data_IF_972617807350
#
_entry.id   IF_972617807350
#
_cell.length_a   1.000
_cell.length_b   1.000
_cell.length_c   1.000
_cell.angle_alpha   90.00
_cell.angle_beta   90.00
_cell.angle_gamma   90.00
#
_symmetry.space_group_name_H-M   'P 1'
#
loop_
_entity.id
_entity.type
_entity.pdbx_description
1 polymer ?
#
# COMPACT_ATOMS: atom_id res chain seq x y z
N UNK A 1 18.06 2.74 22.50
CA UNK A 1 17.94 3.10 23.84
C UNK A 1 18.93 2.13 24.38
N UNK A 2 20.06 2.46 24.83
CA UNK A 2 20.80 1.24 25.69
C UNK A 2 21.54 1.57 26.64
N UNK A 3 21.33 0.86 27.87
CA UNK A 3 22.34 1.11 29.06
C UNK A 3 23.23 0.94 29.29
N UNK A 4 24.24 1.75 29.68
CA UNK A 4 25.39 1.98 29.69
C UNK A 4 26.06 1.44 30.99
N UNK A 5 25.94 0.40 31.58
CA UNK A 5 26.94 0.22 33.27
C UNK A 5 28.16 1.16 33.34
N UNK A 6 27.97 2.29 34.42
CA UNK A 6 29.00 2.23 34.92
C UNK A 6 28.70 1.94 36.17
N UNK A 7 29.70 0.82 36.69
CA UNK A 7 29.40 0.53 38.07
C UNK A 7 27.72 -0.42 38.31
N UNK A 8 27.50 0.14 39.56
CA UNK A 8 26.23 -0.34 39.91
C UNK A 8 24.80 0.36 39.72
N UNK A 9 25.26 1.76 38.65
CA UNK A 9 24.17 2.32 38.51
C UNK A 9 23.75 2.23 37.32
N UNK A 10 22.34 2.31 36.78
CA UNK A 10 22.03 2.42 35.28
C UNK A 10 22.12 3.81 34.87
N UNK A 11 22.54 4.29 33.82
CA UNK A 11 22.61 5.32 32.85
C UNK A 11 22.58 4.95 31.80
N UNK A 12 21.28 5.90 31.05
CA UNK A 12 20.45 5.73 29.94
C UNK A 12 21.53 6.99 29.09
N UNK A 13 22.11 6.55 27.23
CA UNK A 13 22.36 7.52 26.64
C UNK A 13 21.79 6.66 25.09
N UNK A 14 22.28 7.76 24.39
CA UNK A 14 21.64 7.54 22.83
C UNK A 14 22.71 6.62 22.11
N UNK A 15 21.90 5.33 21.20
CA UNK A 15 22.59 4.19 20.58
C UNK A 15 22.94 4.77 19.51
N UNK A 16 23.60 4.67 18.01
CA UNK A 16 23.17 4.30 17.12
C UNK A 16 23.10 3.22 16.68
N UNK A 17 22.27 2.18 15.53
CA UNK A 17 22.43 0.90 15.16
C UNK A 17 23.70 1.16 14.03
N UNK A 18 24.29 -0.17 13.90
CA UNK A 18 25.50 0.26 12.97
C UNK A 18 25.08 0.08 11.18
N UNK A 19 23.77 -0.01 11.75
CA UNK A 19 22.63 0.01 9.63
C UNK A 19 22.22 1.46 9.68
N UNK A 20 22.41 2.17 10.40
CA UNK A 20 21.91 3.47 10.85
C UNK A 20 22.77 4.40 9.98
N UNK A 21 21.82 4.57 8.81
CA UNK A 21 22.68 5.94 7.97
C UNK A 21 22.97 7.21 7.78
N UNK A 22 22.07 7.48 9.30
CA UNK A 22 22.63 9.13 10.10
C UNK A 22 21.55 10.07 8.55
N UNK A 23 20.38 9.18 7.99
CA UNK A 23 20.16 10.12 6.37
C UNK A 23 19.15 10.87 7.07
N UNK A 24 19.50 12.08 7.11
CA UNK A 24 18.25 13.49 7.35
C UNK A 24 17.68 13.72 6.28
N UNK A 25 16.71 14.93 6.45
CA UNK A 25 16.08 15.89 5.11
C UNK A 25 17.38 16.63 4.82
N UNK A 26 17.89 16.63 3.43
CA UNK A 26 18.26 17.77 2.97
C UNK A 26 17.62 18.17 3.25
N UNK A 27 18.95 19.89 3.38
CA UNK A 27 18.49 21.42 3.61
C UNK A 27 18.17 21.68 2.64
N UNK A 28 18.62 21.87 1.31
CA UNK A 28 18.39 22.15 -0.03
C UNK A 28 17.10 21.43 -0.64
N UNK A 29 16.46 20.41 -0.03
CA UNK A 29 15.21 19.74 -0.39
C UNK A 29 14.46 20.31 -0.33
N UNK A 30 13.29 20.23 -1.13
CA UNK A 30 11.81 20.85 -1.57
C UNK A 30 10.65 20.37 -0.61
N UNK A 31 11.31 21.39 0.37
CA UNK A 31 10.36 20.89 2.04
C UNK A 31 10.09 22.19 2.61
N UNK A 32 9.31 22.69 3.25
CA UNK A 32 8.92 24.10 3.99
C UNK A 32 10.14 24.09 5.03
N UNK A 33 10.55 25.58 4.64
CA UNK A 33 11.90 25.74 5.82
C UNK A 33 12.11 25.74 7.16
N UNK A 34 10.26 25.73 8.01
CA UNK A 34 9.99 26.04 9.27
C UNK A 34 10.09 24.24 9.12
N UNK A 35 9.79 23.10 8.40
CA UNK A 35 10.06 21.91 9.08
C UNK A 35 11.36 21.52 8.99
N UNK A 36 11.97 22.10 8.09
CA UNK A 36 13.92 21.61 8.18
C UNK A 36 14.35 22.31 9.35
N UNK A 37 13.88 23.85 9.46
CA UNK A 37 14.57 24.27 10.65
C UNK A 37 13.93 23.53 11.98
N UNK A 38 12.78 23.10 12.15
CA UNK A 38 12.67 22.32 13.48
C UNK A 38 13.24 20.70 13.57
N UNK A 39 13.75 20.46 12.75
CA UNK A 39 14.32 19.25 12.61
C UNK A 39 15.47 18.89 13.33
N UNK A 40 16.53 20.00 13.64
CA UNK A 40 18.16 19.73 14.31
C UNK A 40 16.93 19.97 15.61
N UNK A 41 16.62 21.05 16.25
CA UNK A 41 16.00 21.27 17.32
C UNK A 41 15.18 20.07 17.81
N UNK A 42 14.35 19.02 16.76
CA UNK A 42 13.44 17.99 17.59
C UNK A 42 14.65 17.09 17.72
N UNK A 43 15.41 16.86 17.48
CA UNK A 43 16.67 15.46 17.26
C UNK A 43 17.42 15.94 18.52
N UNK A 44 17.96 17.41 18.77
CA UNK A 44 18.69 17.51 19.89
C UNK A 44 17.84 17.77 21.61
N UNK A 45 16.46 18.14 21.06
CA UNK A 45 15.62 17.74 22.03
C UNK A 45 15.38 16.33 22.57
N UNK A 46 14.95 15.35 21.43
CA UNK A 46 14.96 13.85 21.91
C UNK A 46 16.91 13.68 22.67
N UNK A 47 17.89 13.61 22.10
CA UNK A 47 18.91 13.69 22.62
C UNK A 47 19.11 13.77 24.00
N UNK A 48 18.50 14.97 24.67
CA UNK A 48 18.28 16.12 26.19
C UNK A 48 17.31 14.77 27.15
N UNK A 49 16.66 14.38 26.40
CA UNK A 49 15.39 13.20 27.13
C UNK A 49 16.26 11.66 27.64
N UNK A 50 17.33 11.53 26.46
CA UNK A 50 17.80 10.05 26.11
C UNK A 50 19.21 10.02 27.11
N UNK A 51 19.72 11.20 27.08
CA UNK A 51 20.85 10.94 27.78
C UNK A 51 21.15 11.73 29.31
N UNK A 52 21.03 10.73 30.58
CA UNK A 52 21.10 11.44 31.64
C UNK A 52 22.23 12.60 31.87
N UNK A 53 23.10 12.27 31.67
CA UNK A 53 24.39 13.36 31.89
C UNK A 53 24.40 14.24 31.01
N UNK A 54 24.70 15.37 31.50
CA UNK A 54 24.88 16.76 30.85
C UNK A 54 26.44 17.08 29.89
N UNK A 55 27.17 15.88 30.19
CA UNK A 55 28.46 15.86 29.59
C UNK A 55 28.21 14.71 28.09
N UNK A 56 27.68 13.71 28.47
CA UNK A 56 27.09 12.93 27.85
C UNK A 56 25.93 13.53 26.65
N UNK A 57 24.97 14.05 26.94
CA UNK A 57 24.48 15.15 26.02
C UNK A 57 24.71 16.23 25.52
N UNK A 58 25.88 16.68 25.81
CA UNK A 58 26.62 17.64 24.69
C UNK A 58 27.80 17.12 24.04
N UNK A 59 28.09 15.79 24.06
CA UNK A 59 29.16 14.88 23.09
C UNK A 59 27.40 14.62 21.94
N UNK A 60 26.89 13.76 22.21
CA UNK A 60 25.85 13.52 21.26
C UNK A 60 25.09 14.73 20.78
N UNK A 61 24.82 16.33 21.41
CA UNK A 61 24.63 17.07 20.57
C UNK A 61 25.86 17.81 19.35
N UNK A 62 27.43 17.10 20.03
CA UNK A 62 28.37 17.26 18.67
C UNK A 62 28.48 16.58 17.73
N UNK A 63 28.32 15.76 17.56
CA UNK A 63 28.08 13.90 16.71
C UNK A 63 26.52 14.33 16.30
N UNK A 64 25.54 14.62 16.72
CA UNK A 64 24.13 14.86 15.93
C UNK A 64 24.24 16.38 14.65
N UNK A 65 24.88 17.19 15.35
CA UNK A 65 25.13 18.45 14.29
C UNK A 65 26.41 18.16 13.60
N UNK A 66 27.16 16.84 13.53
CA UNK A 66 27.95 16.66 12.57
C UNK A 66 27.43 15.60 11.18
N UNK A 67 26.43 14.87 11.52
CA UNK A 67 25.21 14.50 10.84
C UNK A 67 24.27 15.21 10.09
N UNK A 68 24.33 16.69 10.68
CA UNK A 68 23.34 17.70 9.95
C UNK A 68 24.14 18.54 9.39
N UNK A 69 25.41 18.46 9.21
CA UNK A 69 26.51 19.64 8.40
C UNK A 69 26.34 18.43 6.72
N UNK A 70 26.63 17.23 7.30
CA UNK A 70 26.69 16.66 6.26
C UNK A 70 25.40 16.70 5.44
N UNK A 71 24.07 16.96 5.73
CA UNK A 71 22.85 16.85 5.36
C UNK A 71 22.97 18.39 5.04
N UNK A 72 24.08 19.11 5.01
CA UNK A 72 24.12 20.54 4.11
C UNK A 72 23.44 21.67 5.47
N UNK A 73 23.26 21.07 6.17
CA UNK A 73 22.42 22.55 7.15
C UNK A 73 23.54 23.65 7.64
N UNK A 74 23.00 25.17 7.57
CA UNK A 74 23.98 25.61 8.14
C UNK A 74 24.14 26.09 9.69
N UNK A 75 25.34 25.85 9.89
CA UNK A 75 25.89 26.35 11.23
C UNK A 75 24.79 26.92 12.23
N UNK A 76 24.42 28.38 11.50
CA UNK A 76 23.23 29.16 12.45
C UNK A 76 21.86 28.59 13.38
N UNK A 77 21.66 27.46 12.05
CA UNK A 77 20.09 26.83 12.46
C UNK A 77 20.53 25.80 13.53
N UNK A 78 21.63 25.02 13.28
CA UNK A 78 22.62 23.81 14.23
C UNK A 78 22.75 24.97 15.60
N UNK A 79 23.19 25.49 15.97
CA UNK A 79 23.66 26.78 16.85
C UNK A 79 22.59 27.37 17.69
N UNK A 80 21.64 27.90 16.39
CA UNK A 80 20.06 27.95 17.25
C UNK A 80 19.85 26.89 17.70
N UNK A 81 19.50 25.55 17.27
CA UNK A 81 18.72 24.76 18.29
C UNK A 81 19.91 24.06 19.40
N UNK A 82 20.50 24.12 19.25
CA UNK A 82 21.81 23.91 20.17
C UNK A 82 21.73 24.53 21.73
N UNK A 83 21.77 26.10 21.37
CA UNK A 83 21.28 26.54 22.19
C UNK A 83 19.86 26.57 22.95
N UNK A 84 19.08 26.59 22.26
CA UNK A 84 18.03 25.99 22.80
C UNK A 84 17.42 25.29 23.49
N UNK A 85 17.53 24.20 23.20
CA UNK A 85 17.43 22.73 23.90
C UNK A 85 18.65 22.67 24.88
N UNK A 86 20.02 23.26 24.76
CA UNK A 86 21.05 23.37 26.48
C UNK A 86 20.40 24.71 27.28
N UNK A 87 19.05 24.86 27.31
CA UNK A 87 18.45 25.78 28.28
C UNK A 87 17.35 24.91 28.45
N UNK A 88 16.76 23.95 27.94
CA UNK A 88 15.98 22.72 28.95
C UNK A 88 16.54 21.99 30.11
N UNK A 89 16.21 21.51 30.79
CA UNK A 89 16.68 20.47 31.84
C UNK A 89 15.75 18.82 31.15
N UNK A 90 16.57 18.01 31.75
CA UNK A 90 15.91 16.51 31.16
C UNK A 90 14.92 16.65 32.11
N UNK A 91 14.58 16.25 33.37
CA UNK A 91 13.23 16.59 33.96
C UNK A 91 12.19 17.38 32.97
N UNK A 92 12.02 18.79 32.67
CA UNK A 92 11.12 19.53 31.57
C UNK A 92 10.93 18.71 30.66
N UNK A 93 12.41 18.35 29.89
CA UNK A 93 11.93 17.59 28.36
C UNK A 93 11.24 16.57 28.56
N UNK A 94 11.48 15.91 29.69
CA UNK A 94 11.06 13.98 29.98
C UNK A 94 8.82 14.94 30.12
N UNK A 95 8.50 15.68 30.89
CA UNK A 95 7.28 16.36 31.08
C UNK A 95 6.79 16.29 29.67
N UNK A 96 5.40 15.41 29.45
CA UNK A 96 4.40 15.88 28.29
C UNK A 96 4.02 17.16 28.19
N UNK A 97 3.65 17.94 26.99
CA UNK A 97 3.15 18.90 26.49
C UNK A 97 1.47 19.23 26.25
N UNK A 98 0.70 19.56 27.05
CA UNK A 98 -0.56 19.74 26.81
C UNK A 98 -1.06 19.72 25.19
N UNK A 99 -1.83 19.17 24.07
CA UNK A 99 -2.06 19.32 23.12
C UNK A 99 -2.65 21.02 23.40
N UNK A 100 -2.31 21.55 22.07
CA UNK A 100 -3.24 22.84 21.64
C UNK A 100 -3.78 22.43 20.82
N UNK A 101 -5.49 22.02 20.93
CA UNK A 101 -6.31 21.87 19.94
C UNK A 101 -6.16 23.37 19.14
N UNK A 102 -5.96 24.05 18.57
CA UNK A 102 -6.71 24.81 17.79
C UNK A 102 -7.75 25.17 16.57
N UNK A 103 -8.93 25.82 16.95
CA UNK A 103 -10.37 25.79 16.65
C UNK A 103 -9.76 26.20 14.64
N UNK A 104 -9.08 26.91 14.60
CA UNK A 104 -8.66 27.66 13.43
C UNK A 104 -8.55 26.43 12.03
N UNK A 105 -9.35 27.19 11.06
CA UNK A 105 -9.73 26.49 9.87
C UNK A 105 -8.36 26.33 9.10
N UNK A 106 -8.13 24.89 8.65
CA UNK A 106 -6.83 24.82 8.29
C UNK A 106 -6.60 24.60 6.67
N UNK A 107 -6.02 25.41 5.85
CA UNK A 107 -6.03 25.22 4.46
C UNK A 107 -5.09 24.63 3.87
N UNK A 108 -5.06 23.85 3.16
CA UNK A 108 -4.00 21.87 2.96
C UNK A 108 -3.59 22.79 1.66
N UNK A 109 -2.41 23.15 1.57
CA UNK A 109 -1.67 23.55 0.04
C UNK A 109 -0.80 22.76 -0.30
N UNK A 110 -0.96 22.26 -1.64
CA UNK A 110 0.66 21.69 -1.85
C UNK A 110 2.00 22.85 -1.83
N UNK A 111 3.10 21.74 -1.37
CA UNK A 111 4.26 22.94 -0.92
C UNK A 111 5.02 22.62 -2.15
N UNK A 112 5.19 23.96 -2.96
CA UNK A 112 5.92 24.12 -4.09
C UNK A 112 6.86 25.11 -3.91
N UNK A 113 8.25 25.28 -3.46
CA UNK A 113 9.12 26.45 -3.03
C UNK A 113 9.11 27.35 -4.73
N UNK A 114 8.42 27.69 -5.28
CA UNK A 114 7.84 28.57 -6.97
C UNK A 114 6.82 28.88 -6.35
N UNK A 115 6.02 28.22 -5.79
CA UNK A 115 4.47 28.55 -5.00
C UNK A 115 4.25 29.43 -3.80
N UNK A 116 4.95 29.70 -3.19
CA UNK A 116 5.11 30.37 -2.12
C UNK A 116 4.41 31.75 -1.98
N UNK A 117 3.90 32.24 -2.95
CA UNK A 117 3.26 33.65 -3.41
C UNK A 117 1.58 32.88 -3.21
N UNK A 118 1.33 32.18 -3.50
CA UNK A 118 -0.20 31.76 -3.47
C UNK A 118 -0.68 31.62 -2.08
N UNK A 119 -0.07 31.49 -0.72
CA UNK A 119 -0.03 31.33 0.27
C UNK A 119 -0.32 33.08 0.76
N UNK A 120 0.77 33.96 0.17
CA UNK A 120 0.52 35.43 0.33
C UNK A 120 -1.36 36.34 -0.33
N UNK A 121 -1.59 35.58 -1.50
CA UNK A 121 -2.36 35.72 -2.27
C UNK A 121 -3.93 35.51 -1.09
N UNK A 122 -3.42 33.99 -0.85
CA UNK A 122 -5.15 33.94 -0.05
C UNK A 122 -5.11 34.53 1.11
N UNK A 123 -3.73 34.61 1.78
CA UNK A 123 -4.17 35.85 2.81
C UNK A 123 -3.95 37.10 3.12
N UNK A 124 -3.66 37.72 2.01
CA UNK A 124 -4.05 39.81 1.56
C UNK A 124 -5.76 39.43 0.78
N UNK A 125 -6.17 38.40 0.41
CA UNK A 125 -7.47 38.08 -0.16
C UNK A 125 -8.63 37.88 0.77
N UNK A 126 -8.36 37.17 2.00
CA UNK A 126 -9.25 36.71 2.89
C UNK A 126 -10.73 37.62 2.92
N UNK A 127 -10.66 39.03 2.90
CA UNK A 127 -11.74 39.67 3.05
C UNK A 127 -12.85 39.43 1.63
N UNK A 128 -12.31 38.51 0.51
CA UNK A 128 -12.84 38.44 -0.64
C UNK A 128 -14.10 37.02 -0.02
N UNK A 129 -12.85 36.24 0.67
CA UNK A 129 -13.75 34.94 1.26
C UNK A 129 -14.67 35.72 2.46
N UNK A 130 -14.79 36.37 2.97
CA UNK A 130 -15.46 36.92 3.99
C UNK A 130 -16.75 37.61 3.52
N UNK A 131 -16.74 38.10 2.26
CA UNK A 131 -17.21 38.84 1.81
C UNK A 131 -18.49 38.00 1.21
N UNK A 132 -18.16 36.78 0.91
CA UNK A 132 -19.19 35.56 0.32
C UNK A 132 -19.77 35.02 1.83
N UNK A 133 -21.62 34.77 1.92
CA UNK A 133 -22.02 34.29 3.27
C UNK A 133 -21.92 32.54 3.80
N UNK A 134 -21.40 31.43 2.77
CA UNK A 134 -21.11 30.13 2.89
C UNK A 134 -19.40 30.40 3.44
N UNK A 135 -18.55 31.18 2.59
CA UNK A 135 -17.15 30.64 2.78
C UNK A 135 -17.02 31.96 4.38
N UNK A 136 -17.83 32.97 4.63
CA UNK A 136 -17.40 33.28 5.77
C UNK A 136 -17.57 32.38 7.40
N UNK A 137 -18.53 32.10 7.31
CA UNK A 137 -18.58 30.60 7.97
C UNK A 137 -17.35 29.90 8.56
N UNK A 138 -16.72 29.40 7.09
CA UNK A 138 -15.47 29.04 7.17
C UNK A 138 -14.53 29.70 7.88
N UNK A 139 -14.39 30.70 6.99
CA UNK A 139 -12.98 31.90 7.29
C UNK A 139 -13.39 32.90 7.66
N UNK A 140 -13.90 32.63 8.37
CA UNK A 140 -14.21 34.30 9.48
C UNK A 140 -12.75 34.66 10.25
N UNK A 141 -11.71 33.80 10.27
CA UNK A 141 -10.27 34.10 10.55
C UNK A 141 -9.70 33.51 9.52
N UNK A 142 -7.99 34.28 9.56
CA UNK A 142 -7.28 33.97 8.79
C UNK A 142 -7.20 32.27 8.74
N UNK A 143 -7.10 31.57 8.27
CA UNK A 143 -6.74 29.83 8.40
C UNK A 143 -5.34 30.06 8.54
N UNK A 144 -5.21 28.56 9.32
CA UNK A 144 -3.95 28.26 9.42
C UNK A 144 -3.54 27.29 7.68
N UNK A 145 -2.11 27.83 7.14
CA UNK A 145 -1.92 27.51 5.95
C UNK A 145 -1.39 25.96 6.14
N UNK A 146 -1.39 24.82 6.05
CA UNK A 146 -0.79 23.19 6.27
C UNK A 146 -0.30 22.95 4.62
N UNK A 147 0.92 22.65 4.73
CA UNK A 147 1.54 22.03 3.37
C UNK A 147 1.50 20.77 3.43
N UNK A 148 0.86 20.12 2.21
CA UNK A 148 1.38 19.16 1.77
C UNK A 148 2.36 18.49 0.99
N UNK A 149 3.15 17.39 1.10
CA UNK A 149 3.57 17.11 -0.07
C UNK A 149 3.07 16.36 -1.59
N UNK A 150 3.57 17.10 -2.69
CA UNK A 150 2.95 16.45 -4.34
C UNK A 150 3.39 15.10 -4.03
N UNK A 151 2.40 14.79 -5.22
CA UNK A 151 2.90 12.74 -5.23
C UNK A 151 3.61 13.09 -6.11
N UNK A 152 4.82 11.83 -5.59
CA UNK A 152 5.94 11.88 -6.22
C UNK A 152 5.84 9.96 -7.37
N UNK A 153 6.51 9.75 -8.06
CA UNK A 153 6.49 9.19 -9.38
C UNK A 153 6.45 7.73 -8.33
N UNK A 154 6.70 7.56 -7.48
CA UNK A 154 6.53 6.39 -6.14
C UNK A 154 4.95 6.06 -5.68
N UNK A 155 4.26 7.12 -5.39
CA UNK A 155 3.01 7.38 -4.86
C UNK A 155 1.80 7.18 -6.28
N UNK A 156 2.55 7.80 -7.46
CA UNK A 156 1.75 7.33 -8.64
C UNK A 156 1.46 5.80 -9.24
N UNK A 157 3.01 4.94 -9.37
CA UNK A 157 3.26 3.84 -9.95
C UNK A 157 2.54 2.78 -8.87
N UNK A 158 2.88 3.26 -7.49
CA UNK A 158 2.87 1.93 -6.18
C UNK A 158 1.53 2.18 -5.36
N UNK A 159 0.82 1.36 -5.79
CA UNK A 159 -0.72 1.42 -5.21
C UNK A 159 -0.26 0.33 -4.06
N UNK A 160 -0.95 0.69 -3.05
CA UNK A 160 -0.67 -0.54 -1.72
C UNK A 160 -1.66 -1.44 -1.93
N UNK A 161 -3.26 -0.78 -2.77
CA UNK A 161 -4.29 -1.94 -3.28
C UNK A 161 -4.13 -2.08 -5.05
N UNK A 162 -4.50 -3.26 -5.61
CA UNK A 162 -4.65 -3.46 -6.52
C UNK A 162 -6.26 -3.28 -6.64
N UNK A 163 -6.76 -2.20 -7.45
CA UNK A 163 -8.27 -2.00 -7.58
C UNK A 163 -8.87 -3.52 -8.13
N UNK A 164 -9.85 -3.58 -7.16
CA UNK A 164 -10.87 -4.75 -7.97
C UNK A 164 -11.29 -4.08 -8.63
N UNK A 165 -11.24 -5.16 -10.22
CA UNK A 165 -12.37 -4.56 -11.05
C UNK A 165 -13.64 -5.02 -10.78
N UNK A 166 -14.13 -3.35 -11.51
CA UNK A 166 -15.50 -3.62 -11.11
C UNK A 166 -16.10 -4.83 -11.67
N UNK A 167 -15.89 -5.52 -12.70
CA UNK A 167 -16.42 -6.76 -13.06
C UNK A 167 -15.82 -7.69 -12.88
N UNK A 168 -16.51 -9.07 -12.30
CA UNK A 168 -16.10 -9.95 -11.54
C UNK A 168 -16.84 -11.12 -12.79
N UNK A 169 -16.14 -12.12 -12.30
CA UNK A 169 -16.72 -13.36 -13.21
C UNK A 169 -15.55 -13.51 -14.60
N UNK A 170 -16.09 -14.41 -15.32
CA UNK A 170 -15.61 -14.59 -16.57
C UNK A 170 -16.57 -14.18 -17.56
N UNK A 171 -15.96 -13.88 -18.95
CA UNK A 171 -17.10 -13.24 -19.85
C UNK A 171 -16.31 -13.59 -21.33
N UNK A 172 -17.05 -13.83 -22.10
CA UNK A 172 -16.75 -14.56 -23.75
C UNK A 172 -16.25 -13.04 -24.20
N UNK A 173 -15.03 -13.87 -24.68
CA UNK A 173 -14.07 -12.60 -25.76
C UNK A 173 -14.55 -11.86 -26.66
N UNK A 174 -15.71 -12.87 -27.03
CA UNK A 174 -16.71 -12.49 -28.69
C UNK A 174 -15.80 -12.24 -30.06
N UNK A 175 -14.63 -13.05 -30.00
CA UNK A 175 -13.59 -13.37 -31.02
C UNK A 175 -14.62 -14.24 -31.87
N UNK A 176 -14.71 -14.61 -33.33
CA UNK A 176 -15.61 -14.93 -33.90
C UNK A 176 -15.49 -16.73 -34.35
N UNK A 177 -14.32 -17.54 -34.19
CA UNK A 177 -13.90 -18.53 -33.88
C UNK A 177 -13.97 -18.89 -32.44
N UNK A 178 -14.06 -18.31 -31.55
CA UNK A 178 -13.62 -18.58 -30.22
C UNK A 178 -14.98 -20.00 -30.11
N UNK A 179 -14.03 -20.92 -29.42
CA UNK A 179 -15.32 -22.10 -29.32
C UNK A 179 -15.15 -22.31 -27.65
N UNK A 180 -14.25 -21.67 -26.87
CA UNK A 180 -14.82 -21.36 -25.48
C UNK A 180 -15.74 -20.32 -25.43
N UNK A 181 -15.91 -19.53 -26.05
CA UNK A 181 -17.07 -18.77 -24.95
C UNK A 181 -18.40 -18.87 -25.15
N UNK A 182 -19.06 -20.58 -26.00
CA UNK A 182 -20.55 -20.69 -25.54
C UNK A 182 -20.15 -21.69 -24.41
N UNK A 183 -19.62 -22.04 -23.87
CA UNK A 183 -19.00 -22.75 -22.47
C UNK A 183 -18.91 -21.75 -21.52
N UNK A 184 -18.72 -20.37 -21.22
CA UNK A 184 -18.47 -19.33 -20.65
C UNK A 184 -19.51 -19.41 -19.42
N UNK A 185 -19.61 -19.31 -18.42
CA UNK A 185 -20.84 -19.27 -17.01
C UNK A 185 -20.45 -17.59 -17.06
N UNK A 186 -21.60 -16.70 -17.15
CA UNK A 186 -21.28 -15.37 -16.96
C UNK A 186 -21.87 -15.14 -15.65
N UNK A 187 -21.92 -16.17 -14.71
CA UNK A 187 -21.74 -16.08 -12.66
C UNK A 187 -20.68 -15.35 -12.65
N UNK A 188 -20.46 -15.02 -11.65
CA UNK A 188 -19.18 -14.85 -10.56
C UNK A 188 -19.11 -15.14 -9.18
N UNK A 189 -20.34 -16.65 -9.64
CA UNK A 189 -20.34 -17.13 -8.25
C UNK A 189 -20.49 -19.02 -8.85
N UNK A 190 -19.68 -19.63 -8.04
CA UNK A 190 -19.89 -21.40 -8.49
C UNK A 190 -19.99 -22.15 -7.26
N UNK A 191 -20.59 -22.99 -7.18
CA UNK A 191 -21.13 -23.92 -6.26
C UNK A 191 -20.31 -24.76 -5.98
N UNK A 192 -19.43 -25.08 -4.86
CA UNK A 192 -18.92 -26.20 -4.19
C UNK A 192 -19.53 -26.95 -2.97
N UNK A 193 -18.97 -28.26 -3.06
CA UNK A 193 -19.65 -28.84 -1.81
C UNK A 193 -19.29 -28.06 -0.85
N UNK A 194 -18.20 -27.40 -0.16
CA UNK A 194 -18.39 -26.47 0.76
C UNK A 194 -19.05 -25.29 0.59
N UNK A 195 -19.96 -25.09 -0.04
CA UNK A 195 -20.52 -24.04 -0.20
C UNK A 195 -20.19 -23.25 -1.66
N UNK A 196 -20.71 -21.75 -1.31
CA UNK A 196 -20.92 -20.82 -2.94
C UNK A 196 -19.45 -19.77 -2.49
N UNK A 197 -18.59 -19.91 -3.70
CA UNK A 197 -17.60 -19.61 -4.06
C UNK A 197 -18.02 -18.04 -4.85
N UNK A 198 -17.27 -16.98 -4.30
CA UNK A 198 -17.36 -15.74 -5.46
C UNK A 198 -16.00 -15.39 -6.07
N UNK A 199 -15.77 -15.50 -7.21
CA UNK A 199 -14.95 -14.44 -7.98
C UNK A 199 -14.86 -13.65 -7.86
N UNK A 200 -13.46 -12.89 -7.50
CA UNK A 200 -13.49 -11.33 -7.09
C UNK A 200 -12.78 -10.69 -8.29
N UNK A 201 -11.76 -12.15 -9.59
CA UNK A 201 -10.79 -11.17 -10.67
C UNK A 201 -12.12 -11.22 -12.23
N UNK A 202 -11.95 -10.84 -12.58
CA UNK A 202 -12.24 -10.18 -14.37
C UNK A 202 -11.52 -11.49 -15.21
N UNK A 203 -12.19 -12.37 -15.70
CA UNK A 203 -11.52 -13.21 -16.87
C UNK A 203 -12.39 -12.89 -18.46
N UNK A 204 -11.67 -13.50 -19.40
CA UNK A 204 -12.38 -13.25 -20.62
C UNK A 204 -11.43 -14.89 -21.34
N UNK A 205 -12.47 -15.29 -22.25
CA UNK A 205 -11.20 -16.91 -23.05
C UNK A 205 -10.06 -16.43 -23.17
N UNK A 206 -9.33 -15.44 -22.99
CA UNK A 206 -7.85 -14.79 -23.72
C UNK A 206 -6.97 -14.80 -22.28
N UNK A 207 -7.60 -14.63 -21.19
CA UNK A 207 -6.93 -14.24 -19.89
C UNK A 207 -5.97 -15.80 -19.96
N UNK A 208 -4.75 -15.18 -19.35
CA UNK A 208 -3.58 -15.97 -19.11
C UNK A 208 -3.36 -15.95 -17.66
N UNK A 209 -2.19 -17.41 -17.35
CA UNK A 209 -1.76 -17.49 -15.77
C UNK A 209 -3.17 -17.47 -14.75
N UNK A 210 -3.54 -18.30 -14.85
CA UNK A 210 -4.94 -18.53 -14.06
C UNK A 210 -5.54 -20.10 -13.41
N UNK A 211 -6.01 -19.85 -12.57
CA UNK A 211 -6.84 -21.23 -11.99
C UNK A 211 -8.20 -20.82 -12.38
N UNK A 212 -8.83 -22.02 -13.08
CA UNK A 212 -10.45 -22.00 -13.81
C UNK A 212 -10.93 -23.64 -12.96
N UNK A 213 -11.97 -23.39 -13.00
CA UNK A 213 -13.34 -24.29 -13.15
C UNK A 213 -14.19 -24.92 -14.26
N UNK A 214 -13.98 -26.02 -14.66
CA UNK A 214 -15.02 -26.65 -15.15
C UNK A 214 -16.23 -27.45 -14.23
N UNK A 215 -17.45 -27.13 -14.89
CA UNK A 215 -18.44 -27.12 -13.95
C UNK A 215 -19.38 -27.68 -14.74
N UNK A 216 -20.46 -29.00 -14.32
CA UNK A 216 -21.45 -29.89 -15.18
C UNK A 216 -21.92 -29.16 -14.65
N UNK A 217 -23.32 -29.37 -15.18
CA UNK A 217 -25.03 -28.76 -14.53
C UNK A 217 -26.01 -29.35 -14.36
N UNK A 218 -25.96 -31.10 -14.52
CA UNK A 218 -26.36 -31.86 -14.22
C UNK A 218 -25.95 -32.79 -13.22
N UNK A 219 -25.01 -32.27 -12.29
CA UNK A 219 -24.01 -32.95 -10.93
C UNK A 219 -23.22 -31.75 -10.91
N UNK A 220 -23.10 -32.18 -8.87
CA UNK A 220 -22.38 -31.12 -8.52
C UNK A 220 -20.86 -31.35 -8.15
N UNK A 221 -20.71 -32.20 -9.59
CA UNK A 221 -18.90 -31.83 -9.29
C UNK A 221 -18.21 -31.03 -10.09
N UNK A 222 -17.04 -30.00 -9.87
CA UNK A 222 -16.10 -28.93 -10.41
C UNK A 222 -14.92 -29.62 -10.53
N UNK A 223 -14.53 -29.71 -11.45
CA UNK A 223 -12.96 -30.01 -11.75
C UNK A 223 -11.95 -28.54 -11.88
N UNK A 224 -11.40 -28.67 -11.31
CA UNK A 224 -10.34 -27.17 -10.47
C UNK A 224 -9.58 -27.74 -11.67
N UNK A 225 -8.15 -26.64 -12.25
CA UNK A 225 -7.04 -26.65 -12.74
C UNK A 225 -6.22 -25.30 -12.85
N UNK A 226 -5.06 -25.40 -13.40
CA UNK A 226 -3.98 -24.41 -13.75
C UNK A 226 -4.31 -24.28 -15.19
N UNK A 227 -3.62 -22.79 -15.39
CA UNK A 227 -3.02 -22.45 -17.18
C UNK A 227 -1.88 -21.43 -17.21
N UNK A 228 -0.67 -22.24 -17.58
CA UNK A 228 -0.07 -20.73 -18.17
C UNK A 228 -0.71 -20.17 -19.53
N UNK A 229 -1.48 -21.18 -20.43
CA UNK A 229 -1.53 -20.79 -21.35
C UNK A 229 -3.18 -19.95 -21.35
N UNK A 230 -3.70 -19.63 -22.54
CA UNK A 230 -4.84 -18.92 -22.77
C UNK A 230 -5.90 -19.80 -22.27
N UNK A 231 -7.09 -19.57 -21.75
CA UNK A 231 -8.43 -20.28 -20.86
C UNK A 231 -8.96 -21.08 -22.39
N UNK A 232 -9.04 -20.43 -23.31
CA UNK A 232 -9.48 -20.89 -24.56
C UNK A 232 -8.38 -22.03 -25.06
N UNK A 233 -7.57 -22.10 -25.05
CA UNK A 233 -6.54 -23.19 -25.61
C UNK A 233 -6.36 -24.14 -24.44
N UNK A 234 -6.38 -23.66 -23.51
CA UNK A 234 -6.47 -25.33 -22.48
C UNK A 234 -7.85 -25.57 -22.82
N UNK A 235 -9.33 -24.82 -22.55
CA UNK A 235 -10.35 -25.74 -22.79
C UNK A 235 -10.65 -26.53 -24.29
N UNK A 236 -9.90 -25.99 -24.99
CA UNK A 236 -9.97 -26.41 -26.52
C UNK A 236 -9.06 -28.08 -26.43
N UNK A 237 -8.09 -28.39 -25.49
CA UNK A 237 -7.19 -29.58 -25.04
C UNK A 237 -8.72 -30.18 -24.29
N UNK A 238 -9.14 -29.79 -23.19
CA UNK A 238 -10.28 -30.79 -22.35
C UNK A 238 -11.07 -31.10 -23.47
N UNK A 239 -11.92 -30.52 -24.06
CA UNK A 239 -12.56 -30.98 -25.43
C UNK A 239 -12.33 -31.94 -25.97
N UNK A 240 -10.93 -31.56 -27.19
CA UNK A 240 -10.26 -32.70 -27.68
C UNK A 240 -9.79 -33.98 -26.73
N UNK A 241 -9.52 -34.12 -25.93
CA UNK A 241 -9.23 -35.14 -24.84
C UNK A 241 -10.70 -35.73 -24.52
N UNK A 242 -11.65 -34.95 -24.29
CA UNK A 242 -12.93 -35.64 -24.63
C UNK A 242 -13.52 -36.54 -25.51
N UNK A 243 -13.52 -35.84 -26.51
CA UNK A 243 -13.81 -36.32 -27.86
C UNK A 243 -12.79 -37.54 -28.41
N UNK A 244 -11.51 -37.99 -28.22
CA UNK A 244 -10.37 -38.69 -28.17
C UNK A 244 -10.50 -39.98 -27.59
N UNK A 245 -11.40 -39.61 -26.40
CA UNK A 245 -11.54 -40.91 -25.09
C UNK A 245 -10.17 -40.67 -24.31
N UNK A 246 -9.36 -39.84 -24.17
CA UNK A 246 -8.51 -39.46 -23.17
C UNK A 246 -8.26 -39.85 -22.02
N UNK A 247 -7.88 -40.75 -21.26
CA UNK A 247 -7.94 -40.96 -19.71
C UNK A 247 -7.41 -40.20 -18.70
N UNK A 248 -7.91 -39.10 -18.58
CA UNK A 248 -8.00 -38.27 -18.12
C UNK A 248 -9.17 -37.76 -17.19
N UNK A 249 -9.50 -36.59 -15.88
CA UNK A 249 -10.17 -36.97 -15.12
C UNK A 249 -11.45 -35.68 -15.77
N UNK A 250 -11.54 -34.95 -16.21
CA UNK A 250 -12.20 -34.19 -17.20
C UNK A 250 -13.00 -35.56 -18.08
N UNK A 251 -12.00 -35.89 -18.92
CA UNK A 251 -12.57 -36.79 -19.94
C UNK A 251 -13.30 -37.79 -19.51
N UNK A 252 -12.98 -39.00 -18.85
CA UNK A 252 -13.34 -39.68 -17.57
C UNK A 252 -15.07 -39.27 -17.10
N UNK A 253 -14.99 -37.95 -16.93
CA UNK A 253 -16.59 -37.85 -16.10
C UNK A 253 -17.41 -37.22 -17.02
N UNK A 254 -16.64 -37.03 -18.45
CA UNK A 254 -17.65 -36.58 -19.63
C UNK A 254 -18.49 -37.48 -20.34
N UNK A 255 -17.81 -38.51 -20.38
CA UNK A 255 -18.08 -40.14 -20.93
C UNK A 255 -18.61 -41.12 -19.93
N UNK A 256 -18.63 -40.85 -18.95
CA UNK A 256 -19.47 -42.09 -17.95
C UNK A 256 -21.13 -41.80 -18.21
N UNK A 257 -21.69 -42.71 -17.53
CA UNK A 257 -23.01 -42.78 -18.02
C UNK A 257 -24.36 -42.15 -17.21
N UNK A 258 -24.97 -41.28 -18.00
CA UNK A 258 -25.47 -40.28 -17.44
C UNK A 258 -25.26 -38.64 -18.02
N UNK A 259 -24.10 -38.70 -18.92
CA UNK A 259 -23.72 -37.42 -19.31
C UNK A 259 -23.82 -37.68 -20.44
N UNK A 260 -24.63 -36.51 -21.45
CA UNK A 260 -24.29 -36.24 -22.89
C UNK A 260 -23.33 -35.61 -23.45
N UNK A 261 -21.84 -36.05 -23.12
CA UNK A 261 -20.81 -35.26 -23.33
C UNK A 261 -20.78 -34.09 -23.02
N UNK A 262 -19.88 -32.94 -23.74
CA UNK A 262 -20.02 -31.48 -23.08
C UNK A 262 -20.96 -30.35 -23.59
N UNK A 263 -22.24 -30.74 -23.78
CA UNK A 263 -23.10 -29.93 -23.77
C UNK A 263 -23.53 -29.47 -22.54
N UNK A 264 -23.57 -29.93 -21.33
CA UNK A 264 -23.77 -29.28 -20.13
C UNK A 264 -22.57 -28.65 -19.24
N UNK A 265 -21.61 -28.32 -20.04
CA UNK A 265 -20.37 -27.93 -19.79
C UNK A 265 -20.29 -26.33 -19.19
N UNK A 266 -19.61 -25.75 -18.48
CA UNK A 266 -19.30 -24.36 -17.98
C UNK A 266 -18.02 -24.01 -17.60
N UNK A 267 -17.17 -23.15 -18.03
CA UNK A 267 -15.84 -22.98 -17.79
C UNK A 267 -16.30 -21.42 -17.21
N UNK A 268 -15.33 -21.36 -15.90
CA UNK A 268 -14.98 -20.06 -15.59
C UNK A 268 -13.56 -20.19 -14.53
N UNK A 269 -12.78 -18.97 -15.10
CA UNK A 269 -11.57 -18.11 -14.27
C UNK A 269 -11.98 -17.78 -13.07
N UNK A 270 -11.28 -18.45 -12.09
CA UNK A 270 -10.73 -18.26 -10.23
C UNK A 270 -10.86 -17.60 -10.27
N UNK A 271 -8.92 -17.69 -10.36
CA UNK A 271 -7.78 -16.53 -9.55
C UNK A 271 -7.09 -16.04 -10.53
N UNK A 272 -6.86 -15.22 -10.69
CA UNK A 272 -5.34 -14.54 -11.62
C UNK A 272 -4.05 -14.94 -10.86
N UNK A 273 -3.09 -15.50 -11.42
CA UNK A 273 -1.95 -15.78 -10.75
C UNK A 273 -0.79 -14.81 -11.31
N UNK A 274 0.18 -14.14 -10.36
CA UNK A 274 1.26 -13.35 -11.27
C UNK A 274 2.32 -14.13 -10.91
N UNK A 275 2.65 -14.65 -10.73
CA UNK A 275 3.83 -15.84 -10.04
C UNK A 275 4.01 -16.80 -11.46
N UNK A 276 5.31 -17.71 -11.29
CA UNK A 276 5.52 -18.79 -12.17
C UNK A 276 4.66 -20.23 -11.84
N UNK A 277 4.70 -21.13 -12.75
CA UNK A 277 4.17 -22.53 -12.82
C UNK A 277 4.12 -22.72 -11.07
N UNK A 278 4.89 -22.63 -10.06
CA UNK A 278 5.19 -23.25 -8.76
C UNK A 278 3.79 -22.40 -8.11
N UNK A 279 3.58 -21.06 -8.58
CA UNK A 279 2.95 -19.61 -8.12
C UNK A 279 1.44 -20.27 -8.58
N UNK A 280 1.10 -20.85 -9.23
CA UNK A 280 -0.27 -21.06 -9.99
C UNK A 280 -0.25 -22.75 -9.22
N UNK A 281 0.84 -23.76 -9.05
CA UNK A 281 0.31 -25.29 -8.82
C UNK A 281 -0.51 -24.71 -7.05
N UNK A 282 0.35 -23.89 -6.54
CA UNK A 282 0.58 -23.89 -4.69
C UNK A 282 -1.03 -22.75 -5.01
N UNK A 283 -1.60 -22.17 -5.61
CA UNK A 283 -2.86 -21.28 -5.94
C UNK A 283 -3.96 -22.54 -6.31
N UNK A 284 -3.80 -23.54 -7.12
CA UNK A 284 -4.67 -24.45 -7.48
C UNK A 284 -5.13 -25.61 -6.10
N UNK A 285 -3.86 -25.53 -4.97
CA UNK A 285 -3.91 -26.86 -4.31
C UNK A 285 -4.60 -26.07 -3.09
N UNK A 286 -4.34 -24.88 -2.47
CA UNK A 286 -5.24 -24.28 -1.63
C UNK A 286 -6.74 -23.82 -2.51
N UNK A 287 -6.80 -23.52 -3.30
CA UNK A 287 -8.49 -24.12 -3.89
C UNK A 287 -9.02 -25.34 -3.53
N UNK A 288 -8.48 -26.53 -4.43
CA UNK A 288 -8.82 -27.77 -4.12
C UNK A 288 -8.79 -28.46 -2.84
N UNK A 289 -7.98 -27.56 -1.88
CA UNK A 289 -7.82 -28.18 -0.10
C UNK A 289 -9.30 -27.17 0.57
N UNK A 290 -9.50 -26.32 0.05
CA UNK A 290 -10.50 -25.55 0.30
C UNK A 290 -12.37 -25.75 -0.19
N UNK A 291 -12.17 -26.88 -1.33
CA UNK A 291 -13.50 -26.62 -1.77
C UNK A 291 -14.01 -28.57 -1.58
N UNK A 292 -12.78 -29.62 -1.90
CA UNK A 292 -12.82 -30.93 -1.80
C UNK A 292 -12.40 -31.73 -0.86
N UNK A 293 -12.01 -31.18 0.00
CA UNK A 293 -11.46 -32.07 1.24
C UNK A 293 -12.08 -31.21 2.09
#
# INVERSE_FOLDING_TARGET
>A
MTEVSRGRFLHSSVYYKPTESHTYLTYTSSHPHSCKRSIPFSQMLRLRRLCQDDIDFREQCLRMRDFFVSCGYPLEVLDDACNRVSKISRPDALIPRPEQSSQRTKLIMIYNPHNLVARKIVLNNLSIFQADPDAHEVFDEPPLVVYRRAKNIRDMLVRSRISASHDSGTRPCRRPRCKTCTYVSQSSKINTPRGVFTIADSFTCTSRNLIYAIVYKRCDMVYIGETGHNLATRLSEHLRDVQNGIHKPVSLHFRSSGHQGCTDMEVLGLRSSRGGAKSRFDCEQRLFFNWVL
#
